data_IF_208460445905
#
_entry.id   IF_208460445905
#
_cell.length_a   1.000
_cell.length_b   1.000
_cell.length_c   1.000
_cell.angle_alpha   90.00
_cell.angle_beta   90.00
_cell.angle_gamma   90.00
#
_symmetry.space_group_name_H-M   'P 1'
#
loop_
_entity.id
_entity.type
_entity.pdbx_description
1 polymer ?
#
# COMPACT_ATOMS: atom_id res chain seq x y z
N UNK A 1 -19.88 7.39 -27.55
CA UNK A 1 -19.03 7.05 -26.30
C UNK A 1 -18.65 7.52 -25.40
N UNK A 2 -18.24 9.26 -25.36
CA UNK A 2 -18.27 9.69 -24.51
C UNK A 2 -19.54 10.01 -23.37
N UNK A 3 -20.78 10.25 -24.37
CA UNK A 3 -21.92 10.50 -23.24
C UNK A 3 -22.22 9.17 -22.70
N UNK A 4 -22.06 7.92 -22.37
CA UNK A 4 -22.32 6.96 -21.90
C UNK A 4 -21.42 6.36 -20.84
N UNK A 5 -20.81 7.35 -20.49
CA UNK A 5 -19.52 7.00 -19.69
C UNK A 5 -19.51 7.80 -17.99
N UNK A 6 -20.58 9.16 -18.28
CA UNK A 6 -21.29 10.34 -17.00
C UNK A 6 -22.05 9.24 -16.69
N UNK A 7 -22.82 8.34 -16.94
CA UNK A 7 -23.82 7.52 -16.16
C UNK A 7 -22.98 6.96 -14.96
N UNK A 8 -23.71 6.42 -13.53
CA UNK A 8 -23.11 5.79 -12.58
C UNK A 8 -22.93 4.36 -12.85
N UNK A 9 -24.24 3.97 -13.73
CA UNK A 9 -23.96 2.88 -13.97
C UNK A 9 -22.78 1.97 -15.41
N UNK A 10 -22.12 3.24 -16.52
CA UNK A 10 -21.29 3.19 -17.44
C UNK A 10 -20.11 3.00 -16.61
N UNK A 11 -20.11 3.75 -15.92
CA UNK A 11 -18.37 3.56 -15.35
C UNK A 11 -18.56 2.40 -14.47
N UNK A 12 -19.41 1.94 -13.37
CA UNK A 12 -19.09 0.97 -12.55
C UNK A 12 -18.78 -0.10 -13.69
N UNK A 13 -19.67 -0.21 -14.67
CA UNK A 13 -19.52 -1.57 -15.51
C UNK A 13 -17.92 -1.14 -16.52
N UNK A 14 -17.61 -0.32 -16.99
CA UNK A 14 -16.43 -0.06 -17.52
C UNK A 14 -14.94 -0.39 -16.47
N UNK A 15 -15.12 0.10 -15.01
CA UNK A 15 -14.28 0.09 -14.33
C UNK A 15 -14.10 -1.61 -13.66
N UNK A 16 -14.76 -1.37 -12.77
CA UNK A 16 -15.68 -3.06 -12.35
C UNK A 16 -15.47 -4.14 -13.39
N UNK A 17 -17.20 -4.41 -13.69
CA UNK A 17 -16.98 -5.33 -14.55
C UNK A 17 -16.22 -5.37 -15.84
N UNK A 18 -15.90 -5.03 -16.18
CA UNK A 18 -14.85 -4.85 -17.47
C UNK A 18 -13.56 -4.69 -17.22
N UNK A 19 -12.91 -4.58 -15.86
CA UNK A 19 -11.79 -4.52 -15.16
C UNK A 19 -10.73 -3.65 -15.62
N UNK A 20 -11.06 -2.76 -16.48
CA UNK A 20 -10.34 -1.60 -16.99
C UNK A 20 -9.62 -0.76 -15.89
N UNK A 21 -9.95 -0.53 -14.48
CA UNK A 21 -9.93 0.16 -13.57
C UNK A 21 -10.23 1.67 -13.35
N UNK A 22 -9.45 2.21 -12.24
CA UNK A 22 -9.13 3.84 -12.60
C UNK A 22 -7.96 4.61 -13.53
N UNK A 23 -6.98 3.15 -13.23
CA UNK A 23 -5.96 3.12 -14.66
C UNK A 23 -6.63 3.20 -16.36
N UNK A 24 -7.32 2.91 -16.30
CA UNK A 24 -7.93 2.77 -17.65
C UNK A 24 -9.20 3.71 -17.74
N UNK A 25 -9.42 4.69 -16.67
CA UNK A 25 -10.03 5.88 -16.80
C UNK A 25 -9.83 6.88 -16.93
N UNK A 26 -8.08 6.88 -16.33
CA UNK A 26 -6.95 8.21 -16.06
C UNK A 26 -6.80 7.89 -17.40
N UNK A 27 -6.65 6.46 -18.17
CA UNK A 27 -5.85 6.99 -20.06
C UNK A 27 -6.93 7.64 -20.89
N UNK A 28 -7.95 7.45 -20.68
CA UNK A 28 -9.48 8.36 -21.51
C UNK A 28 -9.02 9.93 -21.15
N UNK A 29 -8.04 10.27 -20.51
CA UNK A 29 -7.69 11.84 -20.44
C UNK A 29 -9.13 12.56 -19.91
N UNK A 30 -9.64 12.15 -19.21
CA UNK A 30 -10.92 12.58 -18.41
C UNK A 30 -10.62 13.93 -17.83
N UNK A 31 -11.28 15.19 -17.83
CA UNK A 31 -11.06 17.06 -17.87
C UNK A 31 -11.95 16.54 -16.63
N UNK A 32 -12.61 15.48 -16.00
CA UNK A 32 -13.31 16.31 -14.87
C UNK A 32 -13.32 14.51 -13.73
N UNK A 33 -13.14 14.44 -12.24
CA UNK A 33 -13.51 13.58 -11.81
C UNK A 33 -14.86 13.13 -11.52
N UNK A 34 -15.28 11.96 -11.69
CA UNK A 34 -16.53 11.54 -12.02
C UNK A 34 -17.06 11.41 -10.74
N UNK A 35 -18.39 11.20 -9.83
CA UNK A 35 -18.70 12.01 -8.32
C UNK A 35 -18.59 10.73 -7.98
N UNK A 36 -18.83 9.44 -8.09
CA UNK A 36 -18.76 8.64 -7.54
C UNK A 36 -17.03 8.49 -7.07
N UNK A 37 -15.95 9.64 -7.24
CA UNK A 37 -15.09 9.39 -6.35
C UNK A 37 -14.76 10.55 -5.65
N UNK A 38 -15.83 11.52 -5.62
CA UNK A 38 -15.84 12.85 -4.83
C UNK A 38 -15.98 12.55 -3.71
N UNK A 39 -14.79 12.96 -2.71
CA UNK A 39 -14.56 12.56 -1.17
C UNK A 39 -15.99 13.02 -0.39
N UNK A 40 -16.27 13.08 0.88
CA UNK A 40 -17.40 13.78 1.13
C UNK A 40 -16.10 14.96 2.11
N UNK A 41 -16.66 15.64 2.63
CA UNK A 41 -15.93 17.33 2.78
C UNK A 41 -14.60 17.05 3.79
N UNK A 42 -14.85 16.16 4.98
CA UNK A 42 -13.98 15.76 5.96
C UNK A 42 -12.85 14.92 5.92
N UNK A 43 -13.09 14.12 4.43
CA UNK A 43 -11.92 13.24 3.83
C UNK A 43 -11.20 14.17 2.87
N UNK A 44 -11.44 15.22 2.22
CA UNK A 44 -10.59 15.88 1.50
C UNK A 44 -9.43 16.65 2.09
N UNK A 45 -8.58 16.30 1.37
CA UNK A 45 -7.22 17.15 2.33
C UNK A 45 -7.36 18.52 1.47
N UNK A 46 -7.43 19.54 2.28
CA UNK A 46 -7.61 21.17 1.41
C UNK A 46 -5.99 21.40 1.85
N UNK A 47 -5.41 22.39 1.09
CA UNK A 47 -4.57 22.96 1.20
C UNK A 47 -3.95 24.28 2.06
N UNK A 48 -5.55 24.09 2.95
CA UNK A 48 -5.59 25.16 4.05
C UNK A 48 -5.36 24.25 5.75
N UNK A 49 -5.26 22.86 4.91
CA UNK A 49 -5.25 22.17 6.46
C UNK A 49 -3.85 21.29 6.14
N UNK A 50 -2.81 21.78 5.25
CA UNK A 50 -1.50 22.17 5.16
C UNK A 50 -1.51 23.41 6.26
N UNK A 51 -1.09 23.03 7.64
CA UNK A 51 -0.56 24.03 8.49
C UNK A 51 1.27 24.16 7.89
N UNK A 52 1.62 24.90 7.32
CA UNK A 52 2.56 25.54 6.80
C UNK A 52 3.01 27.05 7.99
N UNK A 53 3.45 25.92 8.94
CA UNK A 53 3.58 27.04 10.31
C UNK A 53 4.82 25.56 10.53
N UNK A 54 6.25 25.62 10.34
CA UNK A 54 7.24 25.01 10.50
C UNK A 54 7.04 24.38 12.01
N UNK A 55 6.50 23.12 11.43
CA UNK A 55 7.03 21.77 12.78
C UNK A 55 7.99 21.75 12.21
N UNK A 56 8.65 21.18 12.95
CA UNK A 56 10.11 20.36 13.36
C UNK A 56 10.02 19.06 13.45
N UNK A 57 8.70 18.53 13.42
CA UNK A 57 7.92 17.34 13.41
C UNK A 57 8.29 16.66 12.25
N UNK A 58 8.94 16.42 11.57
CA UNK A 58 8.69 14.81 10.88
C UNK A 58 8.95 13.14 11.42
N UNK A 59 8.49 12.55 10.38
CA UNK A 59 8.37 11.16 10.90
C UNK A 59 10.02 10.42 10.86
N UNK A 60 10.20 10.10 12.25
CA UNK A 60 11.70 9.39 12.22
C UNK A 60 12.01 8.69 11.61
N UNK A 61 13.50 8.85 11.08
CA UNK A 61 14.37 8.21 9.92
C UNK A 61 15.06 7.53 10.67
N UNK A 62 15.40 6.17 10.52
CA UNK A 62 16.32 5.28 11.35
C UNK A 62 17.08 4.62 10.48
N UNK A 63 18.47 4.99 10.82
CA UNK A 63 19.49 3.90 9.98
C UNK A 63 19.85 2.64 11.10
N UNK A 64 19.89 1.75 10.01
CA UNK A 64 19.90 0.33 10.36
C UNK A 64 21.21 -0.14 10.10
N UNK A 65 21.91 0.58 9.92
CA UNK A 65 23.39 -0.38 8.96
C UNK A 65 23.85 -0.48 9.95
N UNK A 66 24.21 -0.97 11.46
CA UNK A 66 24.11 -1.37 12.65
C UNK A 66 23.30 -1.69 13.67
N UNK A 67 22.40 -3.12 13.17
CA UNK A 67 21.59 -3.66 13.87
C UNK A 67 22.03 -3.75 15.17
N UNK A 68 23.26 -3.85 15.46
CA UNK A 68 23.73 -4.64 17.56
C UNK A 68 23.59 -2.84 18.28
N UNK A 69 23.57 -2.00 17.28
CA UNK A 69 23.91 -1.13 18.89
C UNK A 69 22.59 -0.46 19.28
N UNK A 70 22.58 -0.90 20.59
CA UNK A 70 21.16 -0.73 21.15
C UNK A 70 20.79 0.51 21.46
N UNK A 71 21.04 1.61 20.52
CA UNK A 71 20.17 2.89 20.07
C UNK A 71 19.46 2.90 19.05
N UNK A 72 19.59 1.91 18.02
CA UNK A 72 18.82 1.88 16.68
C UNK A 72 17.60 1.38 17.34
N UNK A 73 17.55 0.11 18.22
CA UNK A 73 16.49 -0.37 19.18
C UNK A 73 15.88 0.17 19.71
N UNK A 74 16.41 1.13 20.59
CA UNK A 74 15.89 2.45 21.40
C UNK A 74 15.23 3.30 20.50
N UNK A 75 15.43 3.49 19.20
CA UNK A 75 14.99 4.50 18.34
C UNK A 75 13.78 4.01 17.98
N UNK A 76 13.63 2.33 17.17
CA UNK A 76 12.72 1.99 16.97
C UNK A 76 11.33 1.84 18.04
N UNK A 77 11.73 1.26 19.13
CA UNK A 77 10.69 1.24 20.06
C UNK A 77 9.94 2.84 20.59
N UNK A 78 10.85 4.33 20.28
CA UNK A 78 10.49 5.00 20.78
C UNK A 78 9.86 5.97 19.41
N UNK A 79 10.30 5.43 18.42
CA UNK A 79 8.95 5.58 17.04
C UNK A 79 7.92 4.97 16.98
N UNK A 80 7.90 3.99 17.31
CA UNK A 80 6.37 3.01 17.49
C UNK A 80 5.74 3.50 19.10
N UNK A 81 6.08 3.83 20.15
CA UNK A 81 5.36 4.05 21.12
C UNK A 81 4.84 6.17 20.47
N UNK A 82 5.66 6.50 20.27
CA UNK A 82 4.71 8.30 19.95
C UNK A 82 4.80 8.59 19.06
N UNK A 83 4.82 7.81 17.17
CA UNK A 83 4.38 7.92 16.22
C UNK A 83 3.64 7.03 15.95
N UNK A 84 4.08 5.55 16.20
CA UNK A 84 3.39 4.81 15.29
C UNK A 84 3.53 4.98 14.17
N UNK A 85 5.02 4.86 13.37
CA UNK A 85 5.47 5.41 12.14
C UNK A 85 7.00 5.90 12.24
N UNK A 86 7.58 5.33 11.43
CA UNK A 86 8.81 5.60 11.16
C UNK A 86 9.41 5.08 9.50
N UNK A 87 10.76 5.32 9.18
CA UNK A 87 11.32 5.21 7.98
C UNK A 87 12.65 4.33 8.30
N UNK A 88 12.84 3.67 7.61
CA UNK A 88 14.26 3.09 7.46
C UNK A 88 14.81 3.06 6.58
N UNK A 89 16.38 3.48 6.62
CA UNK A 89 16.68 3.83 5.72
C UNK A 89 18.29 2.59 6.16
N UNK A 90 19.47 1.98 5.13
CA UNK A 90 19.97 0.51 4.93
C UNK A 90 19.61 -0.23 5.79
N UNK A 91 18.65 -0.35 5.94
CA UNK A 91 17.74 -1.98 5.98
C UNK A 91 18.00 -3.10 5.72
N UNK A 92 18.75 -3.47 4.71
CA UNK A 92 19.70 -4.46 4.16
C UNK A 92 18.87 -5.19 3.31
N UNK A 93 17.43 -5.10 2.86
CA UNK A 93 17.16 -5.39 1.89
C UNK A 93 17.85 -4.49 0.44
N UNK A 94 17.91 -5.61 -0.50
CA UNK A 94 18.89 -5.21 -1.54
C UNK A 94 18.56 -3.91 -2.39
N UNK A 95 18.65 -3.12 -3.65
CA UNK A 95 17.74 -1.99 -3.73
C UNK A 95 17.33 -2.49 -5.31
N UNK A 96 18.21 -3.41 -6.19
CA UNK A 96 17.59 -4.06 -7.12
C UNK A 96 16.30 -4.83 -6.49
N UNK A 97 16.33 -5.55 -5.28
CA UNK A 97 14.98 -5.97 -5.19
C UNK A 97 13.93 -5.32 -5.08
N UNK A 98 14.43 -3.85 -4.28
CA UNK A 98 13.61 -2.97 -4.78
C UNK A 98 12.70 -2.46 -5.72
N UNK A 99 13.73 -2.25 -6.54
CA UNK A 99 13.36 -1.92 -8.18
C UNK A 99 12.25 -2.78 -8.72
N UNK A 100 12.90 -4.02 -8.61
CA UNK A 100 12.35 -5.00 -9.60
C UNK A 100 10.90 -4.97 -8.64
N UNK A 101 10.83 -5.24 -7.93
CA UNK A 101 9.00 -5.38 -7.51
C UNK A 101 8.70 -4.10 -7.77
N UNK A 102 9.04 -2.77 -8.00
CA UNK A 102 8.51 -1.72 -8.23
C UNK A 102 8.04 -1.89 -9.81
N UNK A 103 9.21 -2.29 -10.78
CA UNK A 103 8.70 -2.75 -11.99
C UNK A 103 7.90 -3.55 -12.33
N UNK A 104 7.99 -4.64 -11.65
CA UNK A 104 6.84 -5.77 -11.54
C UNK A 104 5.33 -5.50 -11.55
N UNK A 105 5.18 -4.73 -10.50
CA UNK A 105 3.70 -3.92 -10.47
C UNK A 105 3.86 -3.26 -11.56
N UNK A 106 4.24 -2.49 -12.32
CA UNK A 106 4.02 -1.71 -13.37
C UNK A 106 3.64 -2.72 -14.76
N UNK A 107 4.46 -3.85 -14.94
CA UNK A 107 4.25 -4.44 -15.62
C UNK A 107 2.49 -5.11 -15.62
N UNK A 108 2.38 -5.34 -14.68
CA UNK A 108 1.25 -6.12 -14.15
C UNK A 108 -0.27 -5.36 -14.84
N UNK A 109 -0.06 -4.05 -14.02
CA UNK A 109 -0.97 -3.09 -14.56
C UNK A 109 -0.96 -2.61 -15.77
N UNK A 110 0.00 -2.90 -16.52
CA UNK A 110 0.52 -2.43 -17.94
C UNK A 110 -0.54 -3.93 -18.95
N UNK A 111 -0.44 -4.77 -18.12
CA UNK A 111 -1.48 -5.89 -18.48
C UNK A 111 -2.86 -5.83 -19.74
N UNK A 112 -3.40 -5.85 -20.59
CA UNK A 112 -4.55 -5.86 -20.87
C UNK A 112 -5.48 -6.49 -19.80
N UNK A 113 -6.76 -5.42 -19.89
CA UNK A 113 -7.57 -5.33 -19.20
C UNK A 113 -7.89 -6.62 -18.97
N UNK A 114 -8.58 -7.45 -19.67
CA UNK A 114 -8.62 -8.50 -19.80
C UNK A 114 -7.76 -10.15 -18.89
N UNK A 115 -6.64 -9.83 -19.23
CA UNK A 115 -5.71 -10.33 -18.89
C UNK A 115 -5.59 -10.19 -16.94
N UNK A 116 -5.56 -9.00 -16.63
CA UNK A 116 -5.54 -8.44 -15.31
C UNK A 116 -7.10 -8.83 -14.41
N UNK A 117 -7.69 -8.84 -15.29
CA UNK A 117 -9.98 -8.99 -14.88
C UNK A 117 -9.41 -10.35 -13.98
N UNK A 118 -8.43 -11.46 -14.88
CA UNK A 118 -8.94 -13.29 -14.31
C UNK A 118 -8.26 -13.51 -13.01
N UNK A 119 -7.16 -12.27 -12.40
CA UNK A 119 -7.06 -12.26 -10.93
C UNK A 119 -8.43 -11.50 -10.16
N UNK A 120 -9.46 -11.33 -10.84
CA UNK A 120 -10.36 -10.48 -9.99
C UNK A 120 -11.29 -11.29 -8.99
N UNK A 121 -12.27 -10.70 -8.42
CA UNK A 121 -12.89 -11.49 -7.37
C UNK A 121 -13.78 -13.02 -7.84
N UNK A 122 -14.34 -12.41 -9.26
CA UNK A 122 -15.42 -13.37 -9.61
C UNK A 122 -14.57 -14.39 -10.66
N UNK A 123 -13.91 -14.02 -10.98
CA UNK A 123 -12.67 -14.91 -12.02
C UNK A 123 -11.56 -15.50 -11.86
N UNK A 124 -10.93 -15.24 -10.40
CA UNK A 124 -9.55 -15.87 -10.01
C UNK A 124 -10.47 -17.04 -9.12
N UNK A 125 -9.27 -17.85 -9.60
CA UNK A 125 -9.52 -19.72 -9.18
C UNK A 125 -9.07 -19.42 -7.33
N UNK A 126 -8.78 -18.43 -6.97
CA UNK A 126 -8.60 -18.48 -5.25
C UNK A 126 -9.04 -17.47 -4.31
N UNK A 127 -9.77 -17.34 -3.79
CA UNK A 127 -9.60 -16.12 -2.54
C UNK A 127 -8.56 -15.39 -2.25
N UNK A 128 -7.54 -15.89 -2.67
CA UNK A 128 -5.64 -15.59 -2.03
C UNK A 128 -5.43 -14.76 -2.92
N UNK A 129 -5.56 -14.42 -4.25
CA UNK A 129 -5.36 -13.73 -4.78
C UNK A 129 -6.26 -12.89 -5.62
N UNK A 130 -6.69 -11.59 -6.00
CA UNK A 130 -7.91 -10.76 -5.91
C UNK A 130 -7.30 -9.31 -6.55
N UNK A 131 -6.80 -9.03 -8.00
CA UNK A 131 -7.01 -8.03 -8.51
C UNK A 131 -8.58 -6.98 -8.34
N UNK A 132 -8.60 -5.71 -7.86
CA UNK A 132 -9.73 -5.03 -7.61
C UNK A 132 -9.14 -3.49 -8.12
N UNK A 133 -10.53 -2.77 -8.21
CA UNK A 133 -10.33 -1.13 -7.64
C UNK A 133 -11.13 -0.67 -6.74
N UNK A 134 -10.71 -0.11 -6.09
CA UNK A 134 -11.39 0.64 -4.65
C UNK A 134 -11.67 -0.64 -3.80
N UNK A 135 -11.23 -0.17 -2.44
CA UNK A 135 -10.89 -1.44 -1.37
C UNK A 135 -12.36 -2.15 -1.26
N UNK A 136 -13.64 -1.55 -1.16
CA UNK A 136 -14.98 -1.72 -0.73
C UNK A 136 -15.81 -0.53 -1.33
N UNK A 137 -16.17 -1.42 -2.74
CA UNK A 137 -17.41 -0.15 -3.63
C UNK A 137 -18.50 -0.35 -2.64
N UNK A 138 -18.93 -1.06 -1.97
CA UNK A 138 -20.56 -1.60 -1.45
C UNK A 138 -20.24 -0.64 0.04
N UNK A 139 -19.31 -0.33 0.59
CA UNK A 139 -19.83 0.06 2.02
C UNK A 139 -18.67 1.42 1.67
N UNK A 140 -18.08 1.88 0.90
CA UNK A 140 -17.43 3.48 0.53
C UNK A 140 -18.70 3.99 0.17
N UNK A 141 -18.78 5.36 1.34
CA UNK A 141 -19.45 6.53 0.68
C UNK A 141 -18.75 7.57 -0.63
N UNK A 142 -17.66 7.46 -0.96
CA UNK A 142 -17.49 7.66 -2.12
C UNK A 142 -16.06 6.27 -2.66
N UNK A 143 -15.81 6.07 -3.35
CA UNK A 143 -14.77 5.58 -3.79
C UNK A 143 -13.18 6.45 -4.00
N UNK A 144 -12.38 5.02 -3.83
CA UNK A 144 -10.77 5.48 -3.51
C UNK A 144 -10.47 5.86 -5.30
N UNK A 145 -9.43 6.52 -5.30
CA UNK A 145 -9.10 6.69 -6.52
C UNK A 145 -7.59 5.57 -6.88
N UNK A 146 -7.73 4.08 -6.47
CA UNK A 146 -6.91 3.15 -6.78
C UNK A 146 -7.35 1.97 -7.19
N UNK A 147 -6.06 1.26 -8.05
CA UNK A 147 -6.37 -0.23 -8.68
C UNK A 147 -5.44 -0.74 -7.70
N UNK A 148 -5.52 -1.96 -7.09
CA UNK A 148 -4.71 -2.85 -6.30
C UNK A 148 -4.54 -4.60 -6.99
N UNK A 149 -3.67 -5.31 -6.84
CA UNK A 149 -3.77 -6.41 -6.72
C UNK A 149 -3.38 -6.88 -5.19
N UNK A 150 -4.18 -7.63 -4.82
CA UNK A 150 -4.23 -7.90 -3.11
C UNK A 150 -3.72 -9.57 -3.87
N UNK A 151 -2.18 -10.09 -2.78
CA UNK A 151 -1.95 -11.51 -2.46
C UNK A 151 -1.67 -11.83 -0.87
N UNK A 152 -2.74 -12.85 -0.95
CA UNK A 152 -2.05 -13.52 0.68
C UNK A 152 -1.61 -14.76 0.21
N UNK A 153 -0.15 -15.02 1.06
CA UNK A 153 0.91 -15.83 0.64
C UNK A 153 -0.08 -16.96 1.71
N UNK A 154 0.17 -18.24 0.92
CA UNK A 154 0.10 -19.31 2.15
C UNK A 154 0.94 -20.35 2.18
N UNK A 155 1.85 -20.73 0.31
CA UNK A 155 2.73 -21.77 0.35
C UNK A 155 3.53 -20.95 -1.23
N UNK A 156 4.95 -21.06 -1.27
CA UNK A 156 5.49 -21.58 -2.27
C UNK A 156 5.01 -21.99 -3.62
N UNK A 157 4.66 -23.06 -3.43
CA UNK A 157 3.69 -23.59 -4.29
C UNK A 157 2.27 -23.34 -4.78
N UNK A 158 1.72 -22.25 -3.91
CA UNK A 158 0.34 -21.58 -4.31
C UNK A 158 0.73 -20.51 -4.81
N UNK A 159 1.68 -19.99 -4.47
CA UNK A 159 1.86 -18.65 -5.39
C UNK A 159 2.96 -18.97 -6.71
N UNK A 160 3.53 -20.32 -6.37
CA UNK A 160 4.08 -20.69 -8.09
C UNK A 160 2.71 -20.92 -9.41
N UNK A 161 1.85 -21.70 -8.32
CA UNK A 161 0.36 -21.86 -9.52
C UNK A 161 -0.93 -20.66 -9.93
N UNK A 162 -0.67 -19.86 -8.63
CA UNK A 162 -1.85 -19.05 -8.75
C UNK A 162 -1.70 -17.49 -8.95
N UNK A 163 -0.09 -17.02 -8.48
CA UNK A 163 0.49 -15.85 -8.48
C UNK A 163 0.34 -15.22 -10.00
N UNK A 164 0.27 -14.25 -10.76
CA UNK A 164 0.12 -13.56 -11.76
C UNK A 164 1.82 -13.44 -12.60
N UNK A 165 2.07 -14.40 -13.34
CA UNK A 165 3.18 -14.67 -14.39
C UNK A 165 3.78 -13.46 -14.27
N UNK A 166 3.42 -12.20 -14.44
CA UNK A 166 4.11 -10.84 -14.81
C UNK A 166 4.75 -9.97 -13.35
N UNK A 167 4.40 -10.49 -11.96
CA UNK A 167 4.94 -9.87 -11.34
C UNK A 167 5.79 -11.04 -9.81
N UNK A 168 4.99 -12.61 -10.29
CA UNK A 168 5.48 -13.62 -9.40
C UNK A 168 6.83 -13.57 -8.22
N UNK A 169 7.75 -13.06 -9.19
CA UNK A 169 8.83 -13.79 -9.16
C UNK A 169 9.55 -12.85 -8.18
N UNK A 170 9.36 -11.93 -8.54
CA UNK A 170 10.08 -10.29 -7.79
C UNK A 170 9.04 -10.21 -6.69
N UNK A 171 7.82 -10.16 -6.35
CA UNK A 171 7.25 -10.31 -5.59
C UNK A 171 7.91 -11.30 -4.35
N UNK A 172 7.98 -12.06 -4.52
CA UNK A 172 8.14 -13.44 -3.72
C UNK A 172 9.55 -13.04 -3.32
N UNK A 173 10.50 -12.85 -4.11
CA UNK A 173 12.07 -12.39 -3.91
C UNK A 173 12.05 -11.59 -2.86
N UNK A 174 11.36 -10.01 -3.20
CA UNK A 174 10.46 -9.20 -1.88
C UNK A 174 10.30 -9.48 -0.64
N UNK A 175 9.17 -10.55 -0.77
CA UNK A 175 8.44 -10.58 0.62
C UNK A 175 9.81 -11.81 1.32
N UNK A 176 10.67 -12.59 1.16
CA UNK A 176 11.49 -13.36 1.46
C UNK A 176 13.01 -12.34 1.76
N UNK A 177 13.28 -11.43 1.50
CA UNK A 177 13.88 -10.39 2.15
C UNK A 177 13.70 -9.81 2.82
N UNK A 178 11.95 -9.28 2.96
CA UNK A 178 11.23 -7.89 4.24
C UNK A 178 10.84 -9.02 4.84
N UNK A 179 11.06 -10.39 5.17
CA UNK A 179 10.38 -10.78 6.14
C UNK A 179 11.46 -11.18 7.20
N UNK A 180 13.10 -11.28 6.81
CA UNK A 180 14.03 -11.19 7.47
C UNK A 180 14.18 -9.53 8.40
N UNK A 181 13.92 -8.68 7.45
CA UNK A 181 13.89 -7.20 8.15
C UNK A 181 12.82 -7.35 9.52
N UNK A 182 11.27 -7.54 8.76
CA UNK A 182 10.19 -7.77 10.01
C UNK A 182 10.55 -8.77 10.86
N UNK A 183 11.34 -9.87 10.85
CA UNK A 183 11.83 -10.35 12.31
C UNK A 183 12.18 -9.52 13.08
N UNK A 184 13.54 -9.28 12.58
CA UNK A 184 14.62 -8.33 13.54
C UNK A 184 13.93 -7.07 14.19
N UNK A 185 12.98 -6.17 13.14
CA UNK A 185 12.09 -5.67 14.18
C UNK A 185 11.41 -5.98 15.21
N UNK A 186 10.98 -6.83 14.74
CA UNK A 186 9.66 -7.72 16.00
C UNK A 186 10.68 -8.30 17.31
N UNK A 187 11.50 -8.64 17.21
CA UNK A 187 12.39 -9.21 17.99
C UNK A 187 13.08 -7.93 18.98
N UNK A 188 13.28 -6.29 18.42
CA UNK A 188 13.31 -5.22 19.06
C UNK A 188 12.29 -4.83 19.78
N UNK A 189 10.83 -4.54 18.85
CA UNK A 189 10.13 -4.48 19.43
C UNK A 189 9.17 -5.74 20.95
N UNK A 190 9.42 -6.58 20.52
CA UNK A 190 8.99 -7.70 21.71
C UNK A 190 10.01 -7.66 22.87
N UNK A 191 11.27 -6.99 22.55
CA UNK A 191 12.36 -7.02 23.97
C UNK A 191 11.83 -6.07 24.65
N UNK A 192 11.20 -4.41 23.90
CA UNK A 192 11.09 -3.14 24.96
C UNK A 192 9.63 -3.96 25.68
N UNK A 193 9.01 -5.07 24.98
CA UNK A 193 7.56 -5.59 26.23
C UNK A 193 7.92 -6.45 26.71
N UNK A 194 9.25 -6.78 27.00
CA UNK A 194 10.02 -7.53 28.28
C UNK A 194 9.85 -9.44 27.87
N UNK A 195 9.43 -9.17 26.47
CA UNK A 195 9.24 -10.59 25.69
C UNK A 195 10.85 -11.21 24.96
N UNK A 196 11.59 -11.80 25.93
CA UNK A 196 13.41 -12.55 25.71
C UNK A 196 13.11 -12.89 24.39
N UNK A 197 11.94 -14.05 23.88
CA UNK A 197 12.17 -14.67 22.92
C UNK A 197 11.09 -14.97 22.41
N UNK A 198 11.23 -14.86 20.93
CA UNK A 198 9.82 -15.40 20.17
C UNK A 198 9.47 -16.58 19.32
N UNK A 199 9.00 -17.38 20.03
CA UNK A 199 8.97 -18.50 20.09
C UNK A 199 7.80 -19.01 18.80
N UNK A 200 7.75 -20.08 18.44
CA UNK A 200 7.20 -20.78 17.48
C UNK A 200 5.45 -20.14 17.57
N UNK A 201 5.08 -19.99 18.92
CA UNK A 201 3.50 -19.47 18.98
C UNK A 201 3.57 -18.46 18.38
N UNK A 202 4.17 -17.24 19.33
CA UNK A 202 4.57 -16.17 18.84
C UNK A 202 4.89 -15.61 18.07
N UNK A 203 5.29 -16.64 16.85
CA UNK A 203 5.80 -16.15 15.26
C UNK A 203 4.77 -16.37 15.25
N UNK A 204 4.04 -17.65 14.93
CA UNK A 204 2.19 -17.56 14.17
C UNK A 204 1.85 -16.54 14.37
N UNK A 205 1.85 -15.99 15.73
CA UNK A 205 0.51 -14.70 16.47
C UNK A 205 0.93 -13.82 15.55
N UNK A 206 2.69 -13.42 15.48
CA UNK A 206 2.79 -11.78 14.97
C UNK A 206 2.87 -11.75 13.23
N UNK A 207 3.28 -13.15 13.07
CA UNK A 207 3.92 -13.16 11.35
C UNK A 207 2.80 -14.46 10.78
N UNK A 208 2.14 -15.17 11.21
CA UNK A 208 1.38 -16.47 10.60
C UNK A 208 0.57 -16.23 9.18
N UNK A 209 0.42 -14.72 9.59
CA UNK A 209 -0.24 -14.58 8.13
C UNK A 209 0.37 -13.06 7.16
N UNK A 210 0.55 -13.51 5.96
CA UNK A 210 1.17 -12.16 4.88
C UNK A 210 0.19 -11.95 3.84
N UNK A 211 0.34 -10.66 3.77
CA UNK A 211 -0.57 -9.99 2.48
C UNK A 211 0.38 -9.02 2.14
N UNK A 212 0.63 -9.41 0.76
CA UNK A 212 0.99 -7.90 -0.11
C UNK A 212 0.09 -7.23 -1.45
N UNK A 213 -0.03 -5.98 -0.91
CA UNK A 213 -0.90 -5.22 -2.25
C UNK A 213 0.42 -4.60 -3.07
N UNK A 214 0.34 -5.03 -4.46
CA UNK A 214 0.52 -3.78 -5.47
C UNK A 214 -0.39 -3.09 -6.07
N UNK A 215 -0.18 -1.59 -4.80
CA UNK A 215 -1.06 -0.60 -5.64
C UNK A 215 -0.82 0.19 -6.58
N UNK A 216 -1.76 0.79 -7.61
CA UNK A 216 -1.54 1.76 -8.42
C UNK A 216 -2.44 3.07 -8.45
N UNK A 217 -1.76 4.05 -8.22
CA UNK A 217 -2.72 5.25 -8.00
C UNK A 217 -2.34 6.15 -9.53
N UNK A 218 -3.58 6.20 -10.61
CA UNK A 218 -2.97 6.57 -11.52
C UNK A 218 -3.52 8.44 -11.66
N UNK A 219 -3.30 8.87 -12.34
CA UNK A 219 -3.10 10.49 -12.33
C UNK A 219 -4.79 10.53 -12.24
N UNK A 220 -5.01 11.79 -11.54
CA UNK A 220 -6.48 12.23 -11.36
C UNK A 220 -6.14 13.87 -11.42
N UNK A 221 -7.22 14.21 -12.32
CA UNK A 221 -7.72 15.07 -13.13
C UNK A 221 -8.53 16.80 -11.90
N UNK A 222 -8.96 15.91 -10.93
CA UNK A 222 -9.12 16.57 -9.80
C UNK A 222 -8.75 16.13 -8.34
N UNK A 223 -7.25 15.90 -7.76
CA UNK A 223 -6.78 15.17 -7.07
C UNK A 223 -7.62 15.93 -5.02
N UNK A 224 -7.59 17.54 -5.46
CA UNK A 224 -8.60 17.96 -3.92
C UNK A 224 -9.18 17.26 -3.76
N UNK A 225 -10.66 16.38 -4.57
CA UNK A 225 -11.64 15.83 -4.40
C UNK A 225 -11.44 14.50 -4.01
N UNK A 226 -10.62 13.81 -4.18
CA UNK A 226 -10.50 12.56 -4.00
C UNK A 226 -8.95 11.78 -3.40
N UNK A 227 -9.18 10.73 -2.70
CA UNK A 227 -7.67 10.29 -2.15
C UNK A 227 -7.52 9.10 -2.84
N UNK A 228 -6.47 8.57 -2.57
CA UNK A 228 -5.76 7.28 -3.31
C UNK A 228 -6.18 6.22 -1.94
N UNK A 229 -6.31 6.81 -0.58
CA UNK A 229 -6.90 5.34 0.12
C UNK A 229 -7.46 6.58 1.44
N UNK A 230 -8.32 5.99 2.01
CA UNK A 230 -9.11 7.38 3.23
C UNK A 230 -8.45 6.90 4.56
N UNK A 231 -9.03 8.07 5.40
CA UNK A 231 -8.28 7.91 6.57
C UNK A 231 -8.52 6.27 7.64
N UNK A 232 -7.72 5.45 7.95
CA UNK A 232 -7.90 4.37 8.29
C UNK A 232 -6.82 4.30 9.26
N UNK A 233 -6.75 3.12 9.85
CA UNK A 233 -5.34 2.51 10.82
C UNK A 233 -5.43 1.30 10.46
N UNK A 234 -4.26 0.74 9.73
CA UNK A 234 -4.38 -0.88 9.71
C UNK A 234 -4.53 -1.84 10.87
N UNK A 235 -4.70 -3.15 10.59
CA UNK A 235 -5.51 -4.23 11.57
C UNK A 235 -4.12 -4.90 11.77
N UNK A 236 -3.27 -5.00 10.63
CA UNK A 236 -1.99 -6.01 10.64
C UNK A 236 -0.92 -5.50 12.22
N UNK A 237 -0.14 -6.41 12.64
CA UNK A 237 1.00 -6.70 13.02
C UNK A 237 1.80 -5.52 13.00
N UNK A 238 2.34 -5.14 11.73
CA UNK A 238 3.05 -4.16 11.11
C UNK A 238 2.87 -4.64 9.59
N UNK A 239 2.95 -3.08 9.53
CA UNK A 239 3.10 -2.90 7.72
C UNK A 239 4.30 -2.10 6.95
N UNK A 240 5.03 -2.99 6.44
CA UNK A 240 6.04 -2.12 5.64
C UNK A 240 5.47 -2.18 4.35
N UNK A 241 5.89 -0.43 4.16
CA UNK A 241 5.75 0.32 3.05
C UNK A 241 6.94 0.75 1.98
N UNK A 242 6.74 -0.30 0.65
CA UNK A 242 7.39 0.48 -0.14
C UNK A 242 7.06 2.04 -0.71
N UNK A 243 7.10 2.73 -1.38
CA UNK A 243 6.90 4.24 -1.95
C UNK A 243 7.81 4.14 -3.22
N UNK A 244 7.49 4.81 -4.35
CA UNK A 244 7.66 5.50 -5.99
C UNK A 244 8.52 6.52 -5.52
N UNK A 245 9.08 7.27 -5.94
CA UNK A 245 9.92 8.74 -5.70
C UNK A 245 8.73 9.39 -6.02
N UNK A 246 7.59 9.75 -6.15
CA UNK A 246 6.22 10.31 -6.09
C UNK A 246 5.65 10.75 -4.18
N UNK A 247 5.25 9.26 -3.88
CA UNK A 247 4.67 9.30 -2.66
C UNK A 247 3.59 9.96 -2.42
N UNK A 248 3.34 10.42 -1.03
CA UNK A 248 1.53 10.76 -1.06
C UNK A 248 0.80 9.85 -0.12
N UNK A 249 2.21 9.54 0.87
CA UNK A 249 1.47 9.17 1.87
C UNK A 249 1.31 10.15 2.87
N UNK A 250 -0.01 10.11 3.64
CA UNK A 250 -0.29 11.41 4.67
C UNK A 250 -0.40 10.52 5.67
N UNK A 251 -0.15 10.96 7.55
CA UNK A 251 0.56 10.20 8.44
C UNK A 251 -0.68 11.39 9.14
N UNK A 252 -1.41 11.06 10.53
CA UNK A 252 -1.89 11.59 11.49
C UNK A 252 -1.14 11.60 12.59
N UNK A 253 -0.28 12.98 12.98
CA UNK A 253 0.17 12.78 14.20
C UNK A 253 -0.25 13.84 15.11
N UNK A 254 -0.90 13.32 16.19
CA UNK A 254 -1.11 13.89 17.30
C UNK A 254 -2.74 14.55 16.57
N UNK A 255 -3.03 15.66 16.36
CA UNK A 255 -3.76 16.41 16.19
C UNK A 255 -3.48 16.85 14.49
N UNK A 256 -2.66 16.89 14.55
CA UNK A 256 -2.02 17.39 13.11
C UNK A 256 -1.70 16.10 11.91
N UNK A 257 -1.82 16.56 10.53
CA UNK A 257 -1.35 15.71 9.83
C UNK A 257 0.22 16.01 9.13
N UNK A 258 1.28 15.47 8.75
CA UNK A 258 2.05 15.24 8.59
C UNK A 258 2.11 14.52 7.41
N UNK A 259 2.32 15.15 5.96
CA UNK A 259 2.51 15.04 4.69
C UNK A 259 3.64 14.25 4.46
N UNK A 260 4.04 13.50 3.44
CA UNK A 260 5.64 12.60 3.48
C UNK A 260 5.54 12.93 1.79
N UNK A 261 6.73 13.26 1.44
CA UNK A 261 6.91 13.61 -0.32
C UNK A 261 7.89 12.84 -0.08
N UNK A 262 8.66 11.91 -1.07
CA UNK A 262 10.00 11.47 -0.73
C UNK A 262 10.92 11.85 -1.25
N UNK A 263 12.12 12.56 -0.32
CA UNK A 263 13.55 12.75 -0.49
C UNK A 263 14.43 12.26 -1.43
N UNK A 264 14.66 12.81 -2.55
CA UNK A 264 15.43 12.28 -3.36
C UNK A 264 15.20 11.00 -4.50
#
# INVERSE_FOLDING_TARGET
MAQTMTSPSGITNFVINKGNGVKGLSEMGLQSLPKQYIQPLEERISTASFGIKNSEESIPIIDMSNWDDPKVAEAICSAAEEWGFFQLVNHGVPIEVLENVKDATHRFFELPAEEKSKNSKERSCSNNVRFGTSFSPQAEKALEWKDYLSLFYVSEDEASALWPPACKDEVLEYMKKSEILIKRLLEMLMKRLNVKEIDQEKEGLLMGSMRINLNYYPICPNPELTVGVGRHSDVSTLTVLLQDQIGGLYVRHTTRRVGFMSLR
#
